data_IF_483952355045
#
_entry.id   IF_483952355045
#
_cell.length_a   1.000
_cell.length_b   1.000
_cell.length_c   1.000
_cell.angle_alpha   90.00
_cell.angle_beta   90.00
_cell.angle_gamma   90.00
#
_symmetry.space_group_name_H-M   'P 1'
#
loop_
_entity.id
_entity.type
_entity.pdbx_description
1 polymer ?
#
# COMPACT_ATOMS: atom_id res chain seq x y z
N UNK A 1 16.18 -15.87 -16.07
CA UNK A 1 15.53 -16.51 -14.92
C UNK A 1 14.68 -17.20 -14.59
N UNK A 2 15.11 -18.47 -14.49
CA UNK A 2 13.33 -19.49 -14.78
C UNK A 2 13.42 -19.73 -13.15
N UNK A 3 11.91 -18.74 -12.82
CA UNK A 3 11.10 -18.79 -11.78
C UNK A 3 10.25 -20.23 -11.73
N UNK A 4 10.90 -20.45 -10.56
CA UNK A 4 10.23 -22.02 -10.05
C UNK A 4 8.71 -21.79 -9.39
N UNK A 5 7.84 -22.18 -10.10
CA UNK A 5 6.13 -22.14 -8.83
C UNK A 5 6.51 -23.32 -8.29
N UNK A 6 6.60 -23.27 -7.28
CA UNK A 6 6.11 -23.73 -6.03
C UNK A 6 4.92 -24.13 -5.18
N UNK A 7 3.80 -25.16 -5.63
CA UNK A 7 2.50 -24.87 -5.25
C UNK A 7 2.35 -25.74 -3.38
N UNK A 8 3.10 -25.38 -2.78
CA UNK A 8 3.21 -25.72 -1.32
C UNK A 8 3.40 -24.16 -0.75
N UNK A 9 3.43 -23.10 -1.56
CA UNK A 9 3.12 -21.61 -1.15
C UNK A 9 1.99 -21.31 -1.98
N UNK A 10 0.99 -22.08 -2.55
CA UNK A 10 -0.33 -21.44 -3.57
C UNK A 10 -0.82 -20.67 -2.41
N UNK A 11 -1.26 -21.59 -1.40
CA UNK A 11 -2.58 -21.15 0.00
C UNK A 11 -2.24 -20.20 0.38
N UNK A 12 -0.77 -19.78 0.96
CA UNK A 12 -0.83 -18.68 1.62
C UNK A 12 -0.84 -17.38 0.83
N UNK A 13 0.02 -17.44 -0.64
CA UNK A 13 -0.23 -16.58 -1.67
C UNK A 13 -1.67 -15.87 -1.77
N UNK A 14 -2.19 -16.43 -2.38
CA UNK A 14 -4.12 -16.26 -2.74
C UNK A 14 -4.58 -15.85 -1.04
N UNK A 15 -4.75 -16.48 0.09
CA UNK A 15 -4.67 -15.74 0.97
C UNK A 15 -4.15 -14.21 1.34
N UNK A 16 -3.25 -13.79 1.30
CA UNK A 16 -2.33 -12.70 1.19
C UNK A 16 -2.73 -11.72 0.19
N UNK A 17 -3.42 -12.25 -1.12
CA UNK A 17 -4.17 -11.53 -2.60
C UNK A 17 -5.00 -11.18 -2.09
N UNK A 18 -6.08 -12.01 -1.62
CA UNK A 18 -7.31 -11.96 -0.82
C UNK A 18 -7.62 -10.66 0.47
N UNK A 19 -6.72 -10.84 1.21
CA UNK A 19 -6.77 -9.87 2.03
C UNK A 19 -5.93 -8.46 1.99
N UNK A 20 -5.08 -8.58 0.86
CA UNK A 20 -4.74 -6.79 -0.09
C UNK A 20 -5.84 -6.54 -0.96
N UNK A 21 -7.06 -6.95 -1.43
CA UNK A 21 -7.87 -6.49 -2.15
C UNK A 21 -8.54 -6.15 -1.25
N UNK A 22 -8.79 -6.90 0.07
CA UNK A 22 -9.88 -6.28 0.30
C UNK A 22 -9.37 -4.73 1.85
N UNK A 23 -8.54 -4.94 1.86
CA UNK A 23 -7.74 -3.95 2.28
C UNK A 23 -7.70 -2.82 1.23
N UNK A 24 -7.61 -2.69 0.01
CA UNK A 24 -7.43 -2.11 -1.14
C UNK A 24 -8.97 -1.23 -0.90
N UNK A 25 -9.35 -2.28 -0.74
CA UNK A 25 -10.95 -1.81 -1.75
C UNK A 25 -11.41 -1.06 -0.12
N UNK A 26 -11.39 -0.66 1.21
CA UNK A 26 -11.21 0.06 2.33
C UNK A 26 -10.69 0.75 2.29
N UNK A 27 -9.28 1.39 1.57
CA UNK A 27 -8.64 2.17 1.33
C UNK A 27 -9.46 3.43 0.42
N UNK A 28 -9.48 2.70 -0.62
CA UNK A 28 -10.49 3.65 -1.87
C UNK A 28 -11.55 3.94 -1.46
N UNK A 29 -12.29 3.64 -0.59
CA UNK A 29 -13.58 4.23 0.16
C UNK A 29 -12.92 5.72 0.52
N UNK A 30 -12.10 5.15 1.50
CA UNK A 30 -11.61 6.56 2.47
C UNK A 30 -11.07 7.96 1.51
N UNK A 31 -10.01 6.64 1.14
CA UNK A 31 -9.06 7.44 0.13
C UNK A 31 -10.16 8.56 -0.46
N UNK A 32 -10.98 8.00 -1.95
CA UNK A 32 -12.53 8.58 -2.69
C UNK A 32 -13.11 9.72 -1.35
N UNK A 33 -13.23 9.20 -1.10
CA UNK A 33 -14.16 10.65 0.46
C UNK A 33 -12.99 11.90 0.61
N UNK A 34 -12.09 11.65 0.92
CA UNK A 34 -10.93 12.67 1.68
C UNK A 34 -10.72 13.43 0.74
N UNK A 35 -10.24 12.70 -0.56
CA UNK A 35 -9.51 13.86 -1.37
C UNK A 35 -10.66 14.34 -2.88
N UNK A 36 -12.04 13.89 -2.35
CA UNK A 36 -13.16 14.59 -2.97
C UNK A 36 -13.07 16.11 -2.76
N UNK A 37 -12.53 16.56 -0.98
CA UNK A 37 -12.22 17.45 -0.62
C UNK A 37 -11.50 18.62 -1.52
N UNK A 38 -11.62 19.56 -1.59
CA UNK A 38 -9.96 20.77 -1.55
C UNK A 38 -9.74 20.47 -0.41
N UNK A 39 -8.49 20.00 -0.47
CA UNK A 39 -7.34 19.98 0.43
C UNK A 39 -6.16 20.91 0.23
N UNK A 40 -6.33 21.52 0.87
CA UNK A 40 -5.64 23.74 0.83
C UNK A 40 -5.10 23.82 2.39
N UNK A 41 -4.34 24.94 2.52
CA UNK A 41 -3.74 25.14 3.57
C UNK A 41 -5.11 25.78 4.66
N UNK A 42 -5.57 26.33 4.02
CA UNK A 42 -6.83 26.62 5.06
C UNK A 42 -7.72 25.59 5.87
N UNK A 43 -7.79 24.43 4.68
CA UNK A 43 -8.48 23.53 5.45
C UNK A 43 -7.51 22.70 6.08
N UNK A 44 -6.32 22.37 6.34
CA UNK A 44 -5.51 21.91 7.00
C UNK A 44 -5.58 22.64 8.53
N UNK A 45 -5.48 24.25 8.52
CA UNK A 45 -5.43 24.74 9.76
C UNK A 45 -6.71 24.67 10.32
N UNK A 46 -7.50 24.37 9.61
CA UNK A 46 -9.22 24.15 10.75
C UNK A 46 -9.61 23.02 10.98
N UNK A 47 -8.35 21.66 10.53
CA UNK A 47 -8.56 20.17 11.44
C UNK A 47 -9.01 20.54 12.63
N UNK A 48 -7.75 21.12 13.68
CA UNK A 48 -8.47 21.33 14.92
C UNK A 48 -9.93 21.68 15.49
N UNK A 49 -10.76 22.18 14.56
CA UNK A 49 -12.02 22.53 14.97
C UNK A 49 -12.86 21.44 14.32
N UNK A 50 -12.88 20.60 13.41
CA UNK A 50 -13.58 19.85 12.70
C UNK A 50 -13.28 18.43 13.26
N UNK A 51 -13.49 17.84 14.26
CA UNK A 51 -13.71 16.37 14.68
C UNK A 51 -13.89 15.24 13.95
N UNK A 52 -14.59 15.55 12.99
CA UNK A 52 -15.62 14.32 11.74
C UNK A 52 -14.11 14.56 10.58
N UNK A 53 -13.31 15.50 10.83
CA UNK A 53 -12.47 15.65 9.49
C UNK A 53 -11.33 14.71 10.21
N UNK A 54 -10.81 15.29 11.52
CA UNK A 54 -9.74 14.03 11.88
C UNK A 54 -9.85 12.64 12.07
N UNK A 55 -10.85 12.20 12.60
CA UNK A 55 -11.30 11.19 12.27
C UNK A 55 -11.13 10.23 10.96
N UNK A 56 -11.68 11.14 9.86
CA UNK A 56 -11.52 10.53 8.29
C UNK A 56 -9.93 10.92 8.08
N UNK A 57 -9.26 11.58 8.49
CA UNK A 57 -8.03 11.30 8.72
C UNK A 57 -7.21 10.26 9.19
N UNK A 58 -7.19 9.60 10.19
CA UNK A 58 -7.28 8.85 11.30
C UNK A 58 -7.37 7.83 10.20
N UNK A 59 -8.54 7.43 9.71
CA UNK A 59 -9.18 6.52 8.86
C UNK A 59 -8.30 5.84 8.01
N UNK A 60 -8.02 6.92 6.80
CA UNK A 60 -7.41 7.09 6.13
C UNK A 60 -5.83 6.82 6.18
N UNK A 61 -5.14 7.27 7.16
CA UNK A 61 -3.96 6.75 7.45
C UNK A 61 -3.71 5.90 8.38
N UNK A 62 -4.47 4.97 8.90
CA UNK A 62 -4.65 3.66 9.89
C UNK A 62 -4.85 2.77 8.06
N UNK A 63 -5.56 3.13 7.12
CA UNK A 63 -5.47 2.04 5.93
C UNK A 63 -4.90 1.57 5.40
N UNK A 64 -4.25 3.50 5.10
CA UNK A 64 -3.03 3.64 4.34
C UNK A 64 -1.65 2.61 4.96
N UNK A 65 -1.66 3.07 5.75
CA UNK A 65 -0.37 1.97 6.68
C UNK A 65 -0.57 0.34 6.87
N UNK A 66 -1.53 0.22 6.51
CA UNK A 66 -2.52 -1.45 6.82
C UNK A 66 -1.93 -2.11 5.44
N UNK A 67 -3.00 -1.62 4.49
CA UNK A 67 -2.72 -2.02 2.97
C UNK A 67 -0.63 -1.64 2.77
N UNK A 68 0.01 -0.67 3.36
CA UNK A 68 1.27 -0.81 2.83
C UNK A 68 1.84 -2.24 3.52
N UNK A 69 1.56 -2.14 5.16
CA UNK A 69 2.82 -2.92 5.57
C UNK A 69 2.30 -4.15 4.75
N UNK A 70 0.90 -4.59 5.15
CA UNK A 70 0.59 -6.06 3.91
C UNK A 70 1.42 -6.03 2.76
N UNK A 71 1.32 -5.41 2.03
CA UNK A 71 1.99 -5.57 0.46
C UNK A 71 3.41 -5.75 0.56
N UNK A 72 4.37 -4.93 1.68
CA UNK A 72 5.61 -5.14 2.01
C UNK A 72 5.81 -6.32 2.87
N UNK A 73 5.10 -6.82 3.76
CA UNK A 73 5.78 -7.81 4.86
C UNK A 73 4.60 -9.27 4.64
N UNK A 74 3.78 -9.30 3.63
CA UNK A 74 3.21 -10.48 3.49
C UNK A 74 3.01 -10.77 1.80
N UNK A 75 2.40 -9.70 1.15
CA UNK A 75 2.39 -9.91 -0.11
C UNK A 75 3.21 -10.63 -1.15
N UNK A 76 4.23 -9.72 -1.21
CA UNK A 76 5.38 -9.34 -2.06
C UNK A 76 5.96 -10.69 -1.96
N UNK A 77 6.45 -10.87 -0.35
CA UNK A 77 7.29 -12.19 -0.06
C UNK A 77 6.66 -13.72 0.08
N UNK A 78 5.01 -13.76 0.02
CA UNK A 78 4.32 -14.92 0.14
C UNK A 78 4.00 -14.98 -1.83
N UNK A 79 4.15 -14.39 -3.08
CA UNK A 79 4.38 -14.71 -3.92
C UNK A 79 5.77 -14.78 -4.74
N UNK A 80 6.96 -14.18 -3.74
CA UNK A 80 8.62 -14.30 -3.89
C UNK A 80 8.64 -15.59 -3.77
N UNK A 81 8.22 -16.45 -2.99
CA UNK A 81 8.19 -17.81 -2.07
C UNK A 81 7.31 -18.76 -3.07
N UNK A 82 6.43 -18.56 -3.34
CA UNK A 82 5.95 -19.34 -4.63
C UNK A 82 6.31 -19.45 -6.03
N UNK A 83 7.10 -18.49 -6.21
CA UNK A 83 8.06 -18.37 -7.83
C UNK A 83 9.32 -19.37 -7.05
N UNK A 84 9.76 -19.27 -6.23
CA UNK A 84 10.93 -20.34 -5.44
C UNK A 84 12.30 -19.14 -4.94
N UNK A 85 11.45 -18.19 -4.50
CA UNK A 85 12.16 -16.73 -4.42
C UNK A 85 12.70 -16.54 -2.46
N UNK A 86 13.70 -16.32 -1.91
CA UNK A 86 13.72 -16.26 -0.34
C UNK A 86 14.17 -14.86 -0.12
N UNK A 87 13.26 -13.96 -0.49
CA UNK A 87 13.39 -12.62 0.25
C UNK A 87 13.76 -12.61 1.88
N UNK A 88 14.77 -12.22 2.38
CA UNK A 88 15.31 -12.23 3.80
C UNK A 88 15.27 -10.62 4.31
N UNK A 89 15.16 -9.80 3.43
CA UNK A 89 15.34 -7.81 3.83
C UNK A 89 14.11 -7.46 3.20
N UNK A 90 13.93 -6.74 3.87
CA UNK A 90 12.49 -5.50 2.95
C UNK A 90 13.18 -5.04 1.74
N UNK A 91 14.40 -4.89 1.42
CA UNK A 91 14.82 -4.64 0.46
C UNK A 91 15.12 -5.31 -0.98
N UNK A 92 15.59 -6.80 -0.53
CA UNK A 92 15.23 -7.52 -1.15
C UNK A 92 14.12 -7.97 -1.84
N UNK A 93 12.66 -8.01 -0.92
CA UNK A 93 11.48 -7.93 -1.36
C UNK A 93 11.27 -7.15 -2.23
N UNK A 94 11.80 -5.62 -2.02
CA UNK A 94 11.15 -4.44 -3.12
C UNK A 94 12.01 -4.71 -4.51
N UNK A 95 13.05 -5.08 -4.21
CA UNK A 95 14.05 -5.20 -5.58
C UNK A 95 13.68 -6.47 -6.31
N UNK A 96 12.80 -7.46 -5.56
CA UNK A 96 12.07 -8.46 -6.65
C UNK A 96 11.17 -8.23 -6.69
N UNK A 97 9.98 -7.27 -6.48
CA UNK A 97 9.10 -7.00 -7.05
C UNK A 97 9.10 -5.87 -7.98
N UNK A 98 9.63 -4.77 -7.84
CA UNK A 98 10.72 -4.31 -9.29
C UNK A 98 10.83 -5.14 -10.39
N UNK A 99 11.70 -5.84 -10.06
CA UNK A 99 12.18 -7.14 -11.27
C UNK A 99 10.78 -8.10 -11.78
N UNK A 100 9.88 -8.11 -11.13
CA UNK A 100 8.38 -8.50 -11.56
C UNK A 100 7.20 -7.39 -12.38
N UNK A 101 7.76 -6.26 -12.39
CA UNK A 101 6.65 -5.14 -12.41
C UNK A 101 5.91 -4.76 -11.41
N UNK A 102 5.73 -5.37 -10.23
CA UNK A 102 5.00 -4.94 -9.63
C UNK A 102 4.84 -4.17 -8.93
N UNK A 103 6.09 -2.98 -8.97
CA UNK A 103 6.40 -1.99 -8.59
C UNK A 103 6.78 -1.31 -9.25
N UNK A 104 7.32 0.12 -9.90
CA UNK A 104 7.83 1.02 -10.41
C UNK A 104 9.53 1.43 -10.05
N UNK A 105 9.57 1.26 -8.56
CA UNK A 105 10.64 1.14 -7.65
C UNK A 105 10.59 1.54 -6.33
N UNK A 106 11.51 0.80 -5.34
CA UNK A 106 11.54 0.92 -4.46
C UNK A 106 11.73 1.80 -3.47
N UNK A 107 12.60 3.09 -4.24
CA UNK A 107 12.42 4.08 -2.79
C UNK A 107 11.14 4.56 -3.13
N UNK A 108 10.50 4.58 -3.88
CA UNK A 108 8.69 5.37 -3.56
C UNK A 108 8.00 4.43 -2.33
N UNK A 109 8.38 3.33 -1.99
CA UNK A 109 7.40 2.27 -1.42
C UNK A 109 7.98 2.41 0.03
N UNK A 110 9.65 2.83 0.19
CA UNK A 110 10.04 3.32 1.02
C UNK A 110 10.07 4.52 1.83
N UNK A 111 9.59 5.47 0.72
CA UNK A 111 9.07 6.87 0.76
C UNK A 111 7.60 6.84 1.69
N UNK A 112 6.78 6.48 0.79
CA UNK A 112 5.29 5.61 2.07
C UNK A 112 5.70 5.75 3.03
N UNK A 113 6.48 4.76 3.68
CA UNK A 113 6.44 4.31 4.75
C UNK A 113 6.77 5.66 6.14
N UNK A 114 7.91 6.48 5.11
CA UNK A 114 7.77 7.81 6.30
C UNK A 114 7.41 8.54 5.75
N UNK A 115 6.31 8.85 4.85
CA UNK A 115 5.05 9.53 4.61
C UNK A 115 3.64 9.25 6.01
N UNK A 116 3.56 8.11 6.07
CA UNK A 116 2.69 7.32 7.43
C UNK A 116 3.12 7.78 8.39
N UNK A 117 4.35 7.84 9.11
CA UNK A 117 4.60 8.76 10.26
C UNK A 117 4.44 10.34 10.30
N UNK A 118 5.04 11.06 8.99
CA UNK A 118 4.91 12.27 9.05
C UNK A 118 3.36 12.49 9.14
N UNK A 119 2.07 11.73 8.49
CA UNK A 119 0.60 11.84 8.74
C UNK A 119 -0.11 11.42 9.77
N UNK A 120 0.78 10.60 10.89
CA UNK A 120 0.31 10.52 12.15
C UNK A 120 0.63 11.76 13.19
N UNK A 121 2.16 12.11 12.98
CA UNK A 121 2.69 13.12 14.34
C UNK A 121 2.56 14.63 13.99
N UNK A 122 2.54 15.03 12.08
CA UNK A 122 2.81 16.50 12.70
C UNK A 122 1.10 17.09 12.22
N UNK A 123 0.28 16.52 12.15
CA UNK A 123 -0.65 17.04 11.54
C UNK A 123 -1.06 18.61 12.93
N UNK A 124 -0.72 18.59 14.06
CA UNK A 124 -0.74 20.14 14.65
C UNK A 124 0.77 20.69 14.97
N UNK A 125 1.52 20.68 14.93
CA UNK A 125 2.86 21.37 14.45
C UNK A 125 3.51 22.02 13.51
N UNK A 126 3.23 21.39 12.18
CA UNK A 126 3.53 22.66 10.77
C UNK A 126 2.33 22.16 9.67
N UNK A 127 1.40 22.79 10.06
CA UNK A 127 0.43 22.71 8.49
C UNK A 127 0.36 22.42 7.39
N UNK A 128 1.57 23.04 7.10
CA UNK A 128 2.24 23.61 5.63
C UNK A 128 2.84 21.96 4.86
N UNK A 129 4.08 21.60 6.08
CA UNK A 129 4.31 19.92 6.25
C UNK A 129 3.12 18.85 6.17
N UNK A 130 2.38 19.50 6.77
CA UNK A 130 1.06 18.20 6.61
C UNK A 130 -0.08 18.38 5.37
N UNK A 131 -0.03 19.25 4.74
CA UNK A 131 -0.30 19.73 3.44
C UNK A 131 0.22 18.60 2.52
N UNK A 132 1.51 19.14 2.74
CA UNK A 132 2.81 18.40 1.32
C UNK A 132 2.39 16.76 1.84
N UNK A 133 2.40 16.04 3.15
CA UNK A 133 2.59 14.76 3.38
C UNK A 133 0.96 14.34 2.67
N UNK A 134 -0.21 14.88 2.58
CA UNK A 134 -1.38 14.62 2.31
C UNK A 134 -1.49 14.24 0.84
N UNK A 135 -0.70 15.31 0.37
CA UNK A 135 -0.89 15.46 -1.31
C UNK A 135 0.16 14.50 -1.41
N UNK A 136 1.33 13.87 -1.33
CA UNK A 136 2.52 13.07 -1.19
C UNK A 136 1.45 11.55 -1.04
N UNK A 137 0.46 11.50 -0.06
CA UNK A 137 -0.28 10.44 0.60
C UNK A 137 -0.76 9.81 -0.86
N UNK A 138 -1.69 10.88 -1.51
CA UNK A 138 -2.35 10.59 -2.51
C UNK A 138 -1.48 9.61 -3.92
N UNK A 139 -0.40 10.33 -4.01
CA UNK A 139 0.38 9.36 -5.02
C UNK A 139 0.55 7.87 -4.80
N UNK A 140 1.34 8.28 -3.05
CA UNK A 140 1.56 6.99 -2.46
C UNK A 140 0.69 5.51 -2.92
N UNK A 141 -1.20 6.42 -2.43
CA UNK A 141 -2.03 5.45 -2.48
C UNK A 141 -2.17 4.63 -3.99
N UNK A 142 -2.29 5.29 -4.85
CA UNK A 142 -2.29 5.34 -6.20
C UNK A 142 -1.45 3.72 -6.53
N UNK A 143 -0.14 4.18 -6.34
CA UNK A 143 1.24 3.17 -6.19
C UNK A 143 0.88 2.05 -5.47
N UNK A 144 0.06 2.12 -4.53
CA UNK A 144 0.08 0.88 -3.62
C UNK A 144 -1.40 0.28 -4.44
N UNK A 145 -2.44 0.80 -4.77
CA UNK A 145 -3.56 -0.02 -5.71
C UNK A 145 -2.50 -0.49 -6.67
N UNK A 146 -2.24 0.30 -7.73
CA UNK A 146 -1.61 -0.22 -9.05
C UNK A 146 -0.75 -1.79 -8.62
N UNK A 147 0.00 -1.62 -7.35
CA UNK A 147 0.88 -2.92 -6.47
C UNK A 147 -0.02 -4.29 -6.73
N UNK A 148 -1.05 -3.75 -5.69
CA UNK A 148 -2.21 -5.26 -5.75
C UNK A 148 -2.66 -5.32 -7.10
N UNK A 149 -2.86 -4.51 -8.15
CA UNK A 149 -3.37 -4.65 -9.08
C UNK A 149 -2.31 -5.03 -10.37
N UNK A 150 -1.23 -5.36 -9.82
CA UNK A 150 -0.50 -6.07 -10.75
C UNK A 150 0.19 -7.50 -10.49
N UNK A 151 -0.28 -7.53 -8.77
CA UNK A 151 0.17 -9.15 -8.18
C UNK A 151 -1.50 -9.50 -8.81
N UNK A 152 -2.51 -9.14 -8.65
CA UNK A 152 -3.87 -9.67 -8.67
C UNK A 152 -3.66 -10.53 -10.16
N UNK A 153 -3.58 -9.87 -11.40
CA UNK A 153 -2.92 -10.02 -12.99
C UNK A 153 -2.27 -11.11 -13.13
N UNK A 154 -1.31 -11.00 -12.35
CA UNK A 154 0.04 -12.25 -12.65
C UNK A 154 -0.79 -13.41 -11.62
N UNK A 155 -1.30 -13.22 -10.60
CA UNK A 155 -2.16 -14.43 -10.24
C UNK A 155 -2.95 -14.85 -10.74
N UNK A 156 -3.79 -14.24 -12.20
CA UNK A 156 -4.94 -15.08 -12.74
C UNK A 156 -4.09 -15.48 -13.64
N UNK A 157 -3.20 -15.21 -14.59
CA UNK A 157 -1.81 -15.16 -15.58
C UNK A 157 -1.31 -16.65 -14.91
N UNK A 158 -1.03 -16.84 -13.89
CA UNK A 158 -0.59 -18.66 -13.11
C UNK A 158 -1.79 -19.76 -13.24
N UNK A 159 -2.71 -18.92 -13.44
CA UNK A 159 -4.21 -19.28 -12.53
C UNK A 159 -4.20 -19.86 -11.22
N UNK A 160 -3.96 -19.15 -10.36
CA UNK A 160 -3.48 -19.39 -8.82
C UNK A 160 -4.70 -20.06 -8.06
N UNK A 161 -5.87 -19.35 -9.35
CA UNK A 161 -7.34 -20.14 -8.61
C UNK A 161 -8.28 -21.34 -8.81
N UNK A 162 -7.82 -21.79 -9.81
CA UNK A 162 -7.50 -22.78 -10.50
C UNK A 162 -7.29 -24.71 -10.11
N UNK A 163 -6.66 -24.19 -9.32
CA UNK A 163 -5.14 -25.42 -8.82
C UNK A 163 -6.27 -26.32 -7.11
N UNK A 164 -7.36 -25.82 -6.56
CA UNK A 164 -8.35 -25.87 -5.79
C UNK A 164 -9.14 -27.24 -5.99
#
# INVERSE_FOLDING_TARGET
MSLAYLPEHAENAKLALELAIREASHLAYTHRTLYAQSIDLPWVEALSRRDELSEKIDAFVSRFGRLQDHIGEKLIPRFASLMGENTKTMLDTLAFAEKMDWIENAESFFGARKLRNLLIHEYLSDPALFLEALQAADHATQMLFATVEAITRYAEDIRLDQDS
#
